data_IF_048960221068
#
_entry.id   IF_048960221068
#
_cell.length_a   1.000
_cell.length_b   1.000
_cell.length_c   1.000
_cell.angle_alpha   90.00
_cell.angle_beta   90.00
_cell.angle_gamma   90.00
#
_symmetry.space_group_name_H-M   'P 1'
#
loop_
_entity.id
_entity.type
_entity.pdbx_description
1 polymer ?
#
# COMPACT_ATOMS: atom_id res chain seq x y z
N UNK A 1 0.15 1.96 -9.01
CA UNK A 1 0.34 1.27 -8.03
C UNK A 1 -1.11 0.59 -8.01
N UNK A 2 -0.27 -1.15 -7.41
CA UNK A 2 -1.63 -2.05 -7.73
C UNK A 2 -2.82 -1.78 -7.06
N UNK A 3 -2.59 -1.47 -5.60
CA UNK A 3 -3.57 -1.69 -4.47
C UNK A 3 -5.61 -1.64 -5.34
N UNK A 4 -5.64 -0.68 -5.76
CA UNK A 4 -6.67 -0.26 -6.24
C UNK A 4 -7.41 -1.65 -7.06
N UNK A 5 -6.82 -2.85 -7.67
CA UNK A 5 -7.19 -3.92 -8.56
C UNK A 5 -7.73 -5.21 -7.36
N UNK A 6 -6.46 -5.41 -6.55
CA UNK A 6 -6.40 -5.62 -5.17
C UNK A 6 -7.84 -5.74 -4.37
N UNK A 7 -8.25 -4.63 -4.33
CA UNK A 7 -9.19 -3.59 -3.16
C UNK A 7 -10.59 -3.56 -3.79
N UNK A 8 -10.49 -3.35 -5.11
CA UNK A 8 -11.54 -3.42 -5.73
C UNK A 8 -12.79 -4.60 -5.86
N UNK A 9 -11.97 -6.15 -5.53
CA UNK A 9 -12.78 -7.44 -5.91
C UNK A 9 -13.67 -7.87 -4.55
N UNK A 10 -13.01 -6.94 -3.47
CA UNK A 10 -13.32 -7.54 -1.82
C UNK A 10 -14.21 -6.28 -1.50
N UNK A 11 -13.35 -5.07 -1.44
CA UNK A 11 -14.05 -4.40 -0.31
C UNK A 11 -13.91 -2.69 -1.34
N UNK A 12 -14.79 -2.15 -1.03
CA UNK A 12 -15.14 -0.66 -1.33
C UNK A 12 -13.70 0.27 -0.50
N UNK A 13 -13.84 1.55 -0.73
CA UNK A 13 -12.41 2.21 -0.27
C UNK A 13 -13.10 2.55 1.15
N UNK A 14 -14.46 3.16 1.14
CA UNK A 14 -14.87 3.37 2.57
C UNK A 14 -14.86 2.23 3.80
N UNK A 15 -15.06 0.82 3.14
CA UNK A 15 -14.79 -0.18 3.82
C UNK A 15 -13.32 -0.78 4.66
N UNK A 16 -12.37 -0.34 3.95
CA UNK A 16 -10.85 -0.89 3.56
C UNK A 16 -10.92 0.94 5.09
N UNK A 17 -11.15 1.73 4.78
CA UNK A 17 -11.29 3.34 5.59
C UNK A 17 -11.22 2.56 6.99
N UNK A 18 -12.69 2.62 7.39
CA UNK A 18 -13.64 1.87 8.35
C UNK A 18 -12.52 0.78 9.22
N UNK A 19 -11.80 -0.60 8.11
CA UNK A 19 -11.63 -1.11 9.06
C UNK A 19 -9.87 -1.07 9.30
N UNK A 20 -9.12 0.31 8.69
CA UNK A 20 -8.21 0.69 9.61
C UNK A 20 -7.98 1.75 10.39
N UNK A 21 -9.56 1.88 10.50
CA UNK A 21 -9.40 3.14 11.30
C UNK A 21 -8.74 4.52 11.07
N UNK A 22 -9.12 4.80 9.61
CA UNK A 22 -8.40 5.93 8.45
C UNK A 22 -9.57 6.58 8.02
N UNK A 23 -9.67 7.79 7.42
CA UNK A 23 -10.70 8.52 6.43
C UNK A 23 -10.65 8.00 5.41
N UNK A 24 -11.62 8.38 4.35
CA UNK A 24 -11.72 7.71 3.52
C UNK A 24 -10.79 8.95 2.72
N UNK A 25 -10.76 9.61 2.79
CA UNK A 25 -9.68 11.11 2.15
C UNK A 25 -8.49 10.46 2.35
N UNK A 26 -8.07 9.75 3.50
CA UNK A 26 -6.34 9.48 3.73
C UNK A 26 -6.40 7.83 2.97
N UNK A 27 -7.47 7.30 3.04
CA UNK A 27 -7.27 5.39 2.34
C UNK A 27 -6.96 6.19 0.80
N UNK A 28 -7.66 6.88 0.42
CA UNK A 28 -7.83 7.30 -1.37
C UNK A 28 -6.26 8.13 -1.30
N UNK A 29 -6.15 8.74 -0.17
CA UNK A 29 -4.39 9.13 -1.08
C UNK A 29 -3.56 8.24 -1.15
N UNK A 30 -3.78 7.24 -0.15
CA UNK A 30 -2.64 5.93 -0.26
C UNK A 30 -3.22 5.12 -1.72
N UNK A 31 -4.14 4.97 -1.62
CA UNK A 31 -4.64 4.08 -3.07
C UNK A 31 -4.29 4.82 -4.15
N UNK A 32 -4.32 5.88 -4.32
CA UNK A 32 -3.15 7.03 -5.57
C UNK A 32 -2.19 7.38 -5.34
N UNK A 33 -1.46 6.62 -4.68
CA UNK A 33 0.39 7.03 -4.10
C UNK A 33 0.34 8.15 -3.37
N UNK A 34 -0.49 8.87 -3.64
CA UNK A 34 0.07 10.51 -3.29
C UNK A 34 0.72 10.43 -1.59
N UNK A 35 0.70 8.99 -1.06
CA UNK A 35 0.42 9.07 0.65
C UNK A 35 1.47 7.95 0.58
N UNK A 36 2.06 7.48 1.31
CA UNK A 36 2.53 6.04 1.94
C UNK A 36 1.71 6.02 3.53
N UNK A 37 1.18 4.90 3.58
CA UNK A 37 0.60 4.07 5.18
C UNK A 37 2.02 3.96 5.86
N UNK A 38 2.05 4.24 6.62
CA UNK A 38 2.87 3.35 7.59
C UNK A 38 3.02 1.78 7.68
N UNK A 39 3.97 1.30 8.22
CA UNK A 39 4.35 -0.26 7.84
C UNK A 39 3.21 -1.43 8.77
N UNK A 40 2.64 -0.66 9.84
CA UNK A 40 1.45 -1.41 10.58
C UNK A 40 0.37 -1.40 9.63
N UNK A 41 -0.59 0.19 8.91
CA UNK A 41 -1.55 0.02 7.95
C UNK A 41 -0.99 -0.65 6.86
N UNK A 42 0.42 -0.71 6.03
CA UNK A 42 0.57 -1.66 5.41
C UNK A 42 0.04 -2.68 5.49
N UNK A 43 0.82 -3.53 6.24
CA UNK A 43 0.48 -5.11 6.72
C UNK A 43 -0.87 -5.22 6.97
N UNK A 44 -1.41 -4.46 7.81
CA UNK A 44 -3.40 -4.72 7.86
C UNK A 44 -3.82 -4.59 6.60
N UNK A 45 -3.66 -3.97 5.58
CA UNK A 45 -4.16 -3.56 4.11
C UNK A 45 -3.62 -5.46 3.35
N UNK A 46 -2.18 -5.75 3.71
CA UNK A 46 -2.14 -6.95 3.13
C UNK A 46 -2.60 -7.89 3.43
N UNK A 47 -2.87 -8.23 4.54
CA UNK A 47 -3.97 -9.10 5.61
C UNK A 47 -5.34 -9.25 5.23
N UNK A 48 -5.72 -8.31 5.08
CA UNK A 48 -7.16 -8.29 4.64
C UNK A 48 -7.49 -8.08 3.22
N UNK A 49 -6.63 -8.01 2.18
CA UNK A 49 -6.49 -8.38 0.54
C UNK A 49 -6.03 -9.42 0.30
N UNK A 50 -5.56 -10.51 1.38
CA UNK A 50 -4.80 -11.67 1.55
C UNK A 50 -3.33 -11.71 0.57
N UNK A 51 -2.83 -10.73 0.55
CA UNK A 51 -1.63 -10.70 0.10
C UNK A 51 -0.01 -10.50 1.13
N UNK A 52 0.60 -11.81 0.80
CA UNK A 52 2.06 -11.72 1.70
C UNK A 52 2.89 -10.81 1.27
N UNK A 53 3.23 -10.17 0.56
CA UNK A 53 4.51 -10.13 -0.24
C UNK A 53 3.80 -8.17 -0.60
N UNK A 54 4.12 -7.51 0.04
CA UNK A 54 3.98 -5.92 0.05
C UNK A 54 4.66 -5.21 -1.27
N UNK A 55 5.43 -5.77 -1.33
CA UNK A 55 6.06 -5.84 -3.55
C UNK A 55 4.95 -5.85 -4.12
N UNK A 56 4.22 -6.54 -4.07
CA UNK A 56 3.04 -6.89 -5.37
C UNK A 56 2.07 -5.57 -5.40
N UNK A 57 1.84 -4.84 -4.10
CA UNK A 57 0.80 -3.48 -3.79
C UNK A 57 1.83 -2.33 -4.52
N UNK A 58 2.78 -2.27 -3.69
CA UNK A 58 3.83 -0.96 -3.62
C UNK A 58 4.57 -1.30 -4.77
N UNK A 59 4.87 -1.14 -6.01
CA UNK A 59 5.65 -1.21 -7.36
C UNK A 59 7.07 -0.73 -7.10
N UNK A 60 7.74 -0.95 -5.65
CA UNK A 60 8.85 -0.94 -5.13
C UNK A 60 10.12 -0.80 -6.61
N UNK A 61 10.21 -0.24 -7.34
CA UNK A 61 11.44 -0.22 -7.79
C UNK A 61 12.70 -0.03 -7.11
N UNK A 62 13.53 -0.65 -6.29
CA UNK A 62 14.95 -0.58 -5.73
C UNK A 62 15.42 0.29 -7.14
N UNK A 63 15.60 1.36 -6.60
CA UNK A 63 17.01 1.67 -7.53
C UNK A 63 17.97 1.51 -7.34
N UNK A 64 18.66 0.91 -8.12
CA UNK A 64 19.81 -0.26 -7.59
C UNK A 64 20.88 0.54 -6.81
N UNK A 65 21.27 -0.45 -5.66
CA UNK A 65 22.00 0.12 -4.89
C UNK A 65 23.13 0.72 -5.38
N UNK A 66 23.45 1.70 -6.29
CA UNK A 66 24.93 2.14 -6.62
C UNK A 66 25.29 2.63 -5.98
N UNK A 67 26.69 0.26 -5.79
CA UNK A 67 27.58 0.74 -4.80
C UNK A 67 28.82 1.61 -5.49
N UNK A 68 28.36 3.23 -5.04
CA UNK A 68 29.62 3.85 -5.48
C UNK A 68 29.14 4.84 -4.54
N UNK A 69 30.01 4.95 -2.93
CA UNK A 69 31.10 5.44 -2.72
C UNK A 69 31.77 5.31 -1.49
N UNK A 70 32.39 4.03 -1.46
CA UNK A 70 33.48 3.81 -0.44
C UNK A 70 34.90 3.35 -0.83
N UNK A 71 35.41 4.47 -1.37
CA UNK A 71 36.80 4.29 -1.75
C UNK A 71 37.20 5.47 -1.67
#
# INVERSE_FOLDING_TARGET
MKLKKYRAQKYTQKEMAMALNLSERQYRRIEKGTSLPNILTAMQIADMLNVYDLRKIWDFKPEAMTRQSIY
#
